data_IF_738333603634
#
_entry.id   IF_738333603634
#
_cell.length_a   1.000
_cell.length_b   1.000
_cell.length_c   1.000
_cell.angle_alpha   90.00
_cell.angle_beta   90.00
_cell.angle_gamma   90.00
#
_symmetry.space_group_name_H-M   'P 1'
#
loop_
_entity.id
_entity.type
_entity.pdbx_description
1 polymer ?
#
# COMPACT_ATOMS: atom_id res chain seq x y z
N UNK A 1 -7.86 23.54 -2.90
CA UNK A 1 -6.78 23.40 -1.59
C UNK A 1 -6.03 21.88 -1.48
N UNK A 2 -5.19 21.50 -1.23
CA UNK A 2 -4.80 20.11 -0.92
C UNK A 2 -5.99 19.28 0.09
N UNK A 3 -6.17 18.06 -0.42
CA UNK A 3 -7.20 17.20 0.50
C UNK A 3 -6.84 16.07 0.62
N UNK A 4 -6.72 15.56 1.99
CA UNK A 4 -6.33 14.12 2.25
C UNK A 4 -8.03 13.41 1.44
N UNK A 5 -7.28 12.49 0.39
CA UNK A 5 -7.90 11.34 -0.25
C UNK A 5 -7.98 10.04 0.30
N UNK A 6 -9.56 9.77 0.52
CA UNK A 6 -9.47 8.36 1.28
C UNK A 6 -9.07 7.16 0.22
N UNK A 7 -8.80 5.78 0.99
CA UNK A 7 -8.54 4.59 -0.32
C UNK A 7 -9.28 3.52 0.85
N UNK A 8 -9.06 2.48 0.29
CA UNK A 8 -9.21 1.11 0.51
C UNK A 8 -8.18 0.17 0.11
N UNK A 9 -7.91 -0.75 0.77
CA UNK A 9 -6.84 -1.82 0.66
C UNK A 9 -7.45 -2.87 0.05
N UNK A 10 -6.50 -2.86 -1.19
CA UNK A 10 -7.49 -4.29 -2.10
C UNK A 10 -6.80 -5.42 -1.99
N UNK A 11 -5.52 -5.44 -1.89
CA UNK A 11 -4.65 -6.69 -1.64
C UNK A 11 -3.23 -6.42 -1.43
N UNK A 12 -2.42 -7.68 -0.36
CA UNK A 12 -1.02 -7.31 0.28
C UNK A 12 -0.67 -8.29 -0.15
N UNK A 13 0.86 -8.40 -0.61
CA UNK A 13 1.54 -9.47 -0.67
C UNK A 13 1.54 -10.56 -0.12
N UNK A 14 1.33 -10.07 1.61
CA UNK A 14 2.12 -10.89 2.42
C UNK A 14 1.27 -9.54 3.78
N UNK A 15 0.72 -10.55 5.12
CA UNK A 15 1.25 -9.76 6.12
C UNK A 15 1.40 -10.79 7.52
N UNK A 16 1.97 -10.80 8.54
CA UNK A 16 1.97 -11.06 9.88
C UNK A 16 0.66 -10.98 10.16
N UNK A 17 0.62 -11.88 11.01
CA UNK A 17 -0.52 -11.86 12.44
C UNK A 17 -0.95 -11.11 12.85
N UNK A 18 -1.95 -10.29 13.00
CA UNK A 18 -2.48 -8.50 13.63
C UNK A 18 -1.74 -7.35 12.56
N UNK A 19 -0.92 -7.40 11.95
CA UNK A 19 -0.60 -6.52 11.33
C UNK A 19 -0.96 -6.81 9.49
N UNK A 20 -2.36 -6.57 9.56
CA UNK A 20 -3.20 -6.44 8.17
C UNK A 20 -3.04 -5.16 7.51
N UNK A 21 -2.81 -5.61 6.38
CA UNK A 21 -2.82 -4.05 5.59
C UNK A 21 -4.14 -3.17 5.40
N UNK A 22 -5.07 -4.01 5.78
CA UNK A 22 -6.59 -3.08 6.16
C UNK A 22 -6.62 -1.99 7.51
N UNK A 23 -5.61 -2.33 8.16
CA UNK A 23 -5.07 -1.50 9.21
C UNK A 23 -4.69 -0.16 8.99
N UNK A 24 -4.23 0.05 7.78
CA UNK A 24 -3.99 1.49 7.00
C UNK A 24 -5.12 2.22 6.65
N UNK A 25 -6.40 1.53 6.97
CA UNK A 25 -7.66 2.33 6.48
C UNK A 25 -8.05 3.54 7.58
N UNK A 26 -7.68 3.07 9.08
CA UNK A 26 -8.09 3.89 10.39
C UNK A 26 -6.51 4.48 10.37
N UNK A 27 -6.67 5.83 10.51
CA UNK A 27 -5.79 6.43 11.20
C UNK A 27 -6.14 6.86 12.34
N UNK A 28 -5.41 5.96 13.32
CA UNK A 28 -5.45 6.95 14.54
C UNK A 28 -3.78 6.35 15.69
N UNK A 29 -3.25 6.75 16.50
CA UNK A 29 -2.53 6.54 17.18
C UNK A 29 -1.84 5.20 17.63
N UNK A 30 -2.74 3.97 17.67
CA UNK A 30 -2.47 2.73 18.23
C UNK A 30 -2.82 1.72 17.57
N UNK A 31 -3.20 2.26 15.95
CA UNK A 31 -3.18 1.10 14.95
C UNK A 31 -1.62 0.06 14.91
N UNK A 32 -2.04 -0.90 14.48
CA UNK A 32 -0.53 -1.43 14.41
C UNK A 32 0.06 -1.09 13.25
N UNK A 33 -0.60 -0.96 11.65
CA UNK A 33 -0.26 -0.75 10.43
C UNK A 33 -0.30 -1.71 9.84
N UNK A 34 0.72 -2.28 8.62
CA UNK A 34 0.82 -3.39 8.02
C UNK A 34 2.23 -3.53 8.41
N UNK A 35 2.32 -4.83 8.12
CA UNK A 35 3.72 -5.92 7.76
C UNK A 35 4.27 -6.79 7.66
N UNK A 36 5.12 -7.22 6.40
CA UNK A 36 4.45 -8.35 5.45
C UNK A 36 5.21 -9.42 6.32
N UNK A 37 4.96 -10.56 6.31
CA UNK A 37 4.63 -12.09 6.86
C UNK A 37 6.56 -12.33 6.87
N UNK A 38 7.39 -12.66 8.29
CA UNK A 38 8.22 -13.12 8.18
C UNK A 38 9.18 -14.31 7.73
N UNK A 39 10.70 -14.00 6.92
CA UNK A 39 10.95 -14.58 5.72
C UNK A 39 10.41 -14.65 4.70
N UNK A 40 9.67 -13.34 4.21
CA UNK A 40 8.89 -13.43 3.32
C UNK A 40 9.86 -13.27 1.86
N UNK A 41 9.92 -13.65 0.58
CA UNK A 41 10.74 -12.76 -0.32
C UNK A 41 10.64 -11.51 -1.16
N UNK A 42 11.24 -10.74 -1.43
CA UNK A 42 11.59 -9.40 -1.26
C UNK A 42 11.26 -9.35 -3.29
N UNK A 43 10.40 -8.67 -3.42
CA UNK A 43 9.73 -7.15 -3.40
C UNK A 43 8.38 -7.68 -2.44
N UNK A 44 7.98 -7.03 -1.83
CA UNK A 44 6.68 -6.84 -1.07
C UNK A 44 5.44 -5.86 -1.41
N UNK A 45 4.20 -5.91 -1.18
CA UNK A 45 3.86 -4.96 -1.92
C UNK A 45 1.92 -4.69 -1.30
N UNK A 46 1.57 -3.44 -1.52
CA UNK A 46 0.23 -3.31 -1.39
C UNK A 46 -0.51 -2.18 -1.95
N UNK A 47 -1.85 -2.79 -2.60
CA UNK A 47 -2.23 -2.31 -3.51
C UNK A 47 -3.69 -1.53 -3.08
N UNK A 48 -3.30 -0.26 -3.10
CA UNK A 48 -4.96 0.60 -2.70
C UNK A 48 -5.60 1.15 -3.35
N UNK A 49 -6.96 1.11 -3.54
CA UNK A 49 -7.70 2.13 -4.46
C UNK A 49 -8.01 3.45 -3.73
N UNK A 50 -7.90 4.40 -4.57
CA UNK A 50 -8.62 5.45 -4.14
C UNK A 50 -9.90 5.85 -4.01
N UNK A 51 -11.03 6.06 -3.21
CA UNK A 51 -12.43 6.03 -3.32
C UNK A 51 -12.94 7.17 -4.38
N UNK A 52 -11.75 7.99 -5.05
CA UNK A 52 -12.25 8.77 -6.28
C UNK A 52 -11.62 9.15 -7.24
N UNK A 53 -11.11 9.08 -8.54
CA UNK A 53 -10.61 9.47 -9.46
C UNK A 53 -9.73 10.78 -9.20
N UNK A 54 -8.74 10.73 -8.80
CA UNK A 54 -7.68 12.24 -8.74
C UNK A 54 -6.10 12.11 -9.12
N UNK A 55 -5.98 13.38 -9.05
CA UNK A 55 -4.14 13.70 -9.34
C UNK A 55 -3.53 13.57 -7.95
N UNK A 56 -2.69 12.68 -7.45
CA UNK A 56 -1.83 12.41 -6.68
C UNK A 56 -0.91 13.59 -7.03
N UNK A 57 -0.91 14.31 -5.55
CA UNK A 57 0.10 15.92 -5.20
C UNK A 57 1.34 15.48 -4.66
N UNK A 58 0.90 14.61 -3.32
CA UNK A 58 1.80 14.49 -1.88
C UNK A 58 1.61 12.93 -2.03
N UNK A 59 2.60 12.21 -1.15
CA UNK A 59 2.39 11.19 -0.59
C UNK A 59 2.91 11.01 0.46
N UNK A 60 2.56 10.70 2.05
CA UNK A 60 3.27 10.67 2.89
C UNK A 60 3.39 8.92 3.33
N UNK A 61 4.14 8.70 3.75
CA UNK A 61 4.51 7.15 4.16
C UNK A 61 4.64 7.48 5.83
N UNK A 62 4.55 6.64 6.54
CA UNK A 62 4.74 6.57 8.01
C UNK A 62 5.91 5.07 8.28
N UNK A 63 7.07 5.09 8.40
CA UNK A 63 7.08 3.37 8.74
C UNK A 63 7.95 3.56 10.01
N UNK A 64 7.94 2.03 10.77
CA UNK A 64 8.10 1.91 11.98
C UNK A 64 9.83 1.80 12.42
N UNK A 65 10.13 2.49 13.20
CA UNK A 65 11.44 2.77 13.59
C UNK A 65 12.56 1.64 13.51
N UNK A 66 12.29 0.66 13.88
CA UNK A 66 13.28 -0.57 13.37
C UNK A 66 12.61 -1.39 12.22
N UNK A 67 11.85 -1.35 11.36
CA UNK A 67 11.32 -1.86 10.43
C UNK A 67 11.34 -0.58 8.91
N UNK A 68 12.64 0.16 8.82
CA UNK A 68 13.05 0.79 7.83
C UNK A 68 13.17 0.59 6.54
N UNK A 69 11.92 0.10 5.23
CA UNK A 69 12.23 -0.60 4.24
C UNK A 69 13.74 0.16 3.34
N UNK A 70 14.13 -0.55 2.90
CA UNK A 70 15.56 0.02 2.40
C UNK A 70 15.01 0.83 1.10
N UNK A 71 14.02 0.27 0.10
CA UNK A 71 13.33 1.39 -0.62
C UNK A 71 12.01 1.01 -0.71
N UNK A 72 11.16 1.84 -1.23
CA UNK A 72 10.20 2.42 -1.49
C UNK A 72 9.82 2.47 -2.88
N UNK A 73 9.08 1.91 -3.25
CA UNK A 73 8.49 2.28 -5.24
C UNK A 73 6.96 2.56 -5.19
N UNK A 74 6.33 3.82 -5.51
CA UNK A 74 5.02 3.83 -6.17
C UNK A 74 4.64 3.77 -7.60
N UNK A 75 3.40 2.79 -7.64
CA UNK A 75 3.15 2.89 -8.98
C UNK A 75 1.54 3.00 -8.52
N UNK A 76 1.31 3.47 -9.82
CA UNK A 76 -0.51 4.22 -10.31
C UNK A 76 -0.82 3.60 -11.56
N UNK A 77 -2.41 3.60 -11.73
CA UNK A 77 -3.08 2.92 -12.44
C UNK A 77 -4.49 3.48 -12.69
N UNK A 78 -5.18 3.23 -13.78
CA UNK A 78 -6.60 3.66 -13.52
C UNK A 78 -6.97 2.66 -13.17
N UNK A 79 -7.12 1.56 -13.49
CA UNK A 79 -7.67 0.30 -13.63
C UNK A 79 -7.71 -0.71 -11.78
N UNK A 80 -8.47 -1.50 -11.70
CA UNK A 80 -8.32 -2.20 -10.56
C UNK A 80 -7.48 -3.49 -11.11
N UNK A 81 -6.49 -4.44 -10.41
CA UNK A 81 -5.44 -4.92 -11.14
C UNK A 81 -6.42 -6.15 -10.66
N UNK A 82 -6.36 -7.39 -12.01
CA UNK A 82 -6.82 -8.57 -11.74
C UNK A 82 -6.58 -9.32 -10.73
N UNK A 83 -7.86 -9.79 -9.71
CA UNK A 83 -7.39 -10.43 -8.66
C UNK A 83 -7.31 -12.03 -8.86
N UNK A 84 -5.76 -12.07 -9.15
CA UNK A 84 -5.65 -13.56 -9.38
C UNK A 84 -3.94 -13.54 -9.74
N UNK A 85 -2.87 -12.50 -10.19
CA UNK A 85 -2.06 -12.54 -10.95
C UNK A 85 -1.10 -12.42 -9.46
N UNK A 86 -0.31 -13.25 -9.46
CA UNK A 86 0.60 -13.33 -8.14
C UNK A 86 1.86 -12.16 -8.56
N UNK A 87 1.65 -11.57 -9.46
CA UNK A 87 2.86 -10.29 -10.18
C UNK A 87 2.28 -9.42 -9.77
N UNK A 88 3.15 -8.36 -9.70
CA UNK A 88 3.16 -6.60 -10.05
C UNK A 88 2.39 -6.78 -10.76
N UNK A 89 0.67 -6.27 -11.37
CA UNK A 89 0.10 -5.39 -12.35
C UNK A 89 1.01 -5.13 -13.31
N UNK A 90 0.82 -5.76 -14.18
CA UNK A 90 1.74 -4.62 -15.44
C UNK A 90 0.55 -3.73 -15.51
N UNK A 91 -0.25 -3.04 -15.27
CA UNK A 91 -1.13 -1.82 -15.85
C UNK A 91 -0.95 -1.01 -14.61
N UNK A 92 0.01 -1.20 -13.15
CA UNK A 92 0.31 0.33 -12.99
C UNK A 92 1.76 0.49 -13.19
N UNK A 93 1.84 1.72 -13.53
CA UNK A 93 3.26 2.56 -14.01
C UNK A 93 3.58 3.13 -12.50
N UNK A 94 4.96 3.20 -12.92
CA UNK A 94 5.81 3.70 -12.12
C UNK A 94 5.50 5.34 -11.44
N UNK A 95 5.38 6.02 -10.48
CA UNK A 95 4.86 7.27 -10.13
C UNK A 95 6.34 7.69 -9.56
N UNK A 96 6.63 8.38 -10.86
CA UNK A 96 8.08 9.26 -10.84
C UNK A 96 8.72 8.58 -12.10
#
# INVERSE_FOLDING_TARGET
MPRKIGFIVVNSSSHEDNFSAKELMVHAPTVNGWRSSRLCPYTQHITLQLVERCRVRKLQLLAHQYLIPAKVEFHIGDTLPETGTSGFPGQLRRLG
#
